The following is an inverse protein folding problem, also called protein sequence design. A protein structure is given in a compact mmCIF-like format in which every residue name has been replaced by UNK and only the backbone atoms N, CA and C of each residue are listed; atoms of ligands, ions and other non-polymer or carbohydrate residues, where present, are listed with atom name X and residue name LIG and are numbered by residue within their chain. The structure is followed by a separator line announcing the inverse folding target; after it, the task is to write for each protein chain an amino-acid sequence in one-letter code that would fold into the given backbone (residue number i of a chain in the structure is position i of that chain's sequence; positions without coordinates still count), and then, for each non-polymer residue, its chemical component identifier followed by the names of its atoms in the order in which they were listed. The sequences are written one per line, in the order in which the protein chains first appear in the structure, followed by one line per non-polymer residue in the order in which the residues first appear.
data_IF_006153471934
#
_entry.id   IF_006153471934
#
_cell.length_a   1.000
_cell.length_b   1.000
_cell.length_c   1.000
_cell.angle_alpha   90.00
_cell.angle_beta   90.00
_cell.angle_gamma   90.00
#
_symmetry.space_group_name_H-M   'P 1'
#
loop_
_entity.id
_entity.type
_entity.pdbx_description
1 polymer ?
#
# COMPACT_ATOMS: atom_id res chain seq x y z
N UNK A 1 -43.14 -0.54 21.31
CA UNK A 1 -43.20 -0.71 19.74
C UNK A 1 -43.78 0.43 18.91
N UNK A 2 -42.91 1.33 18.81
CA UNK A 2 -42.86 1.84 17.14
C UNK A 2 -41.25 1.31 16.40
N UNK A 3 -41.87 1.21 15.48
CA UNK A 3 -40.70 0.82 14.73
C UNK A 3 -40.11 2.25 13.79
N UNK A 4 -38.79 2.18 13.50
CA UNK A 4 -37.77 2.68 12.41
C UNK A 4 -38.36 4.40 12.54
N UNK A 5 -36.59 4.41 12.94
CA UNK A 5 -35.44 5.29 12.75
C UNK A 5 -35.64 6.48 11.18
N UNK A 6 -34.91 7.24 11.96
CA UNK A 6 -34.92 8.55 10.64
C UNK A 6 -33.60 7.78 9.37
N UNK A 7 -33.52 8.13 8.23
CA UNK A 7 -32.98 8.48 7.15
C UNK A 7 -32.56 9.87 6.87
N UNK A 8 -30.90 9.72 7.58
CA UNK A 8 -30.44 11.14 7.44
C UNK A 8 -29.28 11.13 7.08
N UNK A 9 -29.15 11.40 5.69
CA UNK A 9 -27.67 11.42 5.02
C UNK A 9 -26.80 12.06 5.58
N UNK A 10 -25.77 11.33 5.61
CA UNK A 10 -24.35 11.56 6.22
C UNK A 10 -23.45 11.30 4.25
N UNK A 11 -24.01 12.02 3.61
CA UNK A 11 -22.73 12.45 2.34
C UNK A 11 -21.73 12.97 2.68
N UNK A 12 -20.32 11.86 2.66
CA UNK A 12 -18.98 12.21 2.85
C UNK A 12 -18.24 13.17 1.86
N UNK A 13 -18.15 14.47 1.57
CA UNK A 13 -18.12 15.16 0.89
C UNK A 13 -16.59 15.85 1.49
N UNK A 14 -15.84 14.24 0.90
CA UNK A 14 -14.03 14.89 1.11
C UNK A 14 -13.61 14.34 -0.20
N UNK A 15 -12.35 14.98 -0.80
CA UNK A 15 -11.79 15.05 -1.85
C UNK A 15 -11.74 15.20 -3.02
N UNK A 16 -13.05 15.50 -3.75
CA UNK A 16 -13.12 16.05 -5.31
C UNK A 16 -11.88 17.13 -5.61
N UNK A 17 -12.05 17.72 -4.73
CA UNK A 17 -11.85 20.09 -5.09
C UNK A 17 -10.37 19.47 -5.51
N UNK A 18 -9.09 18.40 -5.41
CA UNK A 18 -7.56 18.62 -5.75
C UNK A 18 -7.24 17.82 -6.94
N UNK A 19 -8.85 17.25 -7.64
CA UNK A 19 -8.45 16.84 -9.02
C UNK A 19 -8.67 18.10 -10.30
N UNK A 20 -9.15 19.23 -9.88
CA UNK A 20 -9.15 20.28 -10.25
C UNK A 20 -7.93 21.39 -11.12
N UNK A 21 -7.12 21.28 -10.44
CA UNK A 21 -6.24 21.94 -10.28
C UNK A 21 -4.55 21.48 -11.74
N UNK A 22 -4.60 20.29 -12.08
CA UNK A 22 -3.61 19.57 -13.14
C UNK A 22 -4.78 19.78 -14.55
N UNK A 23 -5.60 20.40 -14.41
CA UNK A 23 -6.65 20.54 -15.37
C UNK A 23 -5.35 21.57 -16.76
N UNK A 24 -4.50 21.77 -16.90
CA UNK A 24 -3.91 21.96 -18.28
C UNK A 24 -3.39 20.61 -18.89
N UNK A 25 -3.82 19.79 -20.19
CA UNK A 25 -4.33 20.68 -21.19
C UNK A 25 -2.79 20.20 -22.16
N UNK A 26 -2.87 18.81 -22.54
CA UNK A 26 -2.54 18.88 -23.91
C UNK A 26 -3.32 17.31 -24.36
N UNK A 27 -4.28 18.04 -25.16
CA UNK A 27 -4.79 17.07 -26.15
C UNK A 27 -3.94 17.14 -27.14
N UNK A 28 -3.62 16.03 -27.63
CA UNK A 28 -2.40 15.19 -28.69
C UNK A 28 -3.18 14.90 -29.63
N UNK A 29 -4.69 15.07 -30.54
CA UNK A 29 -4.61 14.69 -31.42
C UNK A 29 -3.53 14.82 -32.06
N UNK A 30 -3.18 13.64 -33.30
CA UNK A 30 -2.41 13.57 -34.12
C UNK A 30 -1.16 12.42 -33.67
N UNK A 31 -1.35 11.02 -34.62
CA UNK A 31 -0.06 10.12 -34.05
C UNK A 31 1.17 10.45 -33.30
N UNK A 32 0.64 9.84 -32.19
CA UNK A 32 1.93 9.84 -31.26
C UNK A 32 3.11 9.01 -32.40
N UNK A 33 4.25 9.90 -32.78
CA UNK A 33 5.37 8.89 -33.19
C UNK A 33 5.80 8.18 -32.24
N UNK A 34 6.29 7.01 -31.91
CA UNK A 34 6.56 6.34 -31.21
C UNK A 34 7.78 6.60 -30.66
N UNK A 35 7.95 7.69 -30.08
CA UNK A 35 9.33 8.11 -29.21
C UNK A 35 9.86 6.67 -28.54
N UNK A 36 10.65 6.32 -29.80
CA UNK A 36 11.36 5.44 -28.99
C UNK A 36 12.22 5.50 -27.83
N UNK A 37 11.38 4.82 -27.22
CA UNK A 37 11.51 4.98 -25.46
C UNK A 37 12.68 3.81 -25.02
N UNK A 38 13.32 3.97 -25.47
CA UNK A 38 14.64 3.17 -25.38
C UNK A 38 13.97 2.56 -23.63
N UNK A 39 13.93 1.31 -23.98
CA UNK A 39 13.41 0.20 -23.04
C UNK A 39 14.39 0.13 -21.73
N UNK A 40 15.10 0.93 -20.51
CA UNK A 40 15.61 0.73 -19.72
C UNK A 40 16.11 -0.76 -19.40
N UNK A 41 17.08 -1.29 -19.17
CA UNK A 41 17.51 -2.89 -18.88
C UNK A 41 16.91 -2.67 -17.28
N UNK A 42 16.68 -3.80 -16.65
CA UNK A 42 16.21 -4.17 -15.42
C UNK A 42 16.47 -3.47 -13.95
N UNK A 43 18.21 -3.40 -14.41
CA UNK A 43 19.31 -2.92 -13.37
C UNK A 43 18.83 -0.90 -12.91
N UNK A 44 18.93 -0.69 -14.66
CA UNK A 44 18.24 0.82 -14.80
C UNK A 44 17.16 1.04 -13.95
N UNK A 45 15.79 0.26 -14.35
CA UNK A 45 14.39 0.68 -13.57
C UNK A 45 14.55 0.74 -12.48
N UNK A 46 15.26 -0.93 -11.60
CA UNK A 46 15.45 -0.92 -9.90
C UNK A 46 15.99 0.06 -9.58
N UNK A 47 16.77 0.90 -9.77
CA UNK A 47 17.78 1.83 -9.70
C UNK A 47 16.72 3.48 -10.06
N UNK A 48 16.31 3.60 -10.97
CA UNK A 48 15.66 4.24 -10.69
C UNK A 48 14.04 4.41 -9.94
N UNK A 49 13.42 3.20 -9.72
CA UNK A 49 12.39 2.58 -8.96
C UNK A 49 13.02 3.73 -7.11
N UNK A 50 14.20 3.10 -6.94
CA UNK A 50 14.69 2.91 -5.25
C UNK A 50 15.09 4.73 -5.76
N UNK A 51 15.41 5.68 -6.54
CA UNK A 51 15.53 7.23 -6.59
C UNK A 51 14.30 7.84 -6.52
N UNK A 52 13.88 7.35 -7.12
CA UNK A 52 12.44 7.89 -7.57
C UNK A 52 11.89 8.58 -6.36
N UNK A 53 11.26 9.97 -6.56
CA UNK A 53 11.06 10.89 -5.26
C UNK A 53 9.08 10.39 -5.11
N UNK A 54 8.78 10.23 -4.76
CA UNK A 54 7.10 10.07 -4.58
C UNK A 54 6.66 11.43 -3.83
N UNK A 55 6.49 12.47 -3.91
CA UNK A 55 5.98 13.82 -3.91
C UNK A 55 4.90 14.14 -3.50
N UNK A 56 3.81 13.40 -4.41
CA UNK A 56 2.10 13.26 -3.45
C UNK A 56 1.90 11.95 -4.41
N UNK A 57 2.31 10.75 -4.85
CA UNK A 57 1.98 9.43 -5.21
C UNK A 57 2.80 8.22 -4.64
N UNK A 58 2.53 7.16 -4.68
CA UNK A 58 3.31 5.72 -4.20
C UNK A 58 3.98 5.60 -6.00
N UNK A 59 5.03 5.19 -5.82
CA UNK A 59 6.00 5.12 -6.46
C UNK A 59 5.77 3.50 -7.08
N UNK A 60 4.95 3.02 -8.01
CA UNK A 60 4.71 1.58 -8.87
C UNK A 60 6.24 0.89 -8.53
N UNK A 61 6.24 -0.12 -8.43
CA UNK A 61 7.49 -1.20 -8.40
C UNK A 61 7.09 -1.54 -10.07
N UNK A 62 8.80 -1.63 -10.15
CA UNK A 62 9.08 -1.97 -11.80
C UNK A 62 8.13 -2.96 -12.27
N UNK A 63 8.47 -3.40 -13.14
CA UNK A 63 8.07 -4.71 -14.48
C UNK A 63 8.84 -5.23 -13.90
N UNK A 64 9.66 -6.48 -13.11
CA UNK A 64 10.57 -7.39 -13.62
C UNK A 64 10.82 -8.58 -14.03
N UNK A 65 11.45 -9.12 -14.66
CA UNK A 65 11.28 -10.67 -16.01
C UNK A 65 12.34 -11.40 -15.17
N UNK A 66 13.17 -11.02 -15.01
CA UNK A 66 14.33 -11.59 -13.87
C UNK A 66 14.32 -11.78 -12.32
N UNK A 67 13.19 -12.66 -11.67
CA UNK A 67 13.38 -12.63 -10.18
C UNK A 67 14.61 -12.80 -9.72
N UNK A 68 15.44 -12.92 -10.04
CA UNK A 68 17.34 -13.36 -9.39
C UNK A 68 17.73 -12.02 -8.98
N UNK A 69 17.70 -11.20 -10.09
CA UNK A 69 17.91 -9.62 -10.01
C UNK A 69 17.09 -8.80 -9.29
N UNK A 70 16.07 -8.97 -8.84
CA UNK A 70 15.54 -8.26 -7.66
C UNK A 70 15.86 -8.79 -6.65
N UNK A 71 15.75 -10.09 -6.29
CA UNK A 71 16.17 -10.77 -4.99
C UNK A 71 17.93 -10.12 -4.86
N UNK A 72 19.40 -10.48 -5.86
CA UNK A 72 19.92 -9.62 -5.80
C UNK A 72 20.19 -8.02 -5.30
N UNK A 73 18.72 -7.19 -6.10
CA UNK A 73 19.07 -5.95 -5.84
C UNK A 73 18.82 -5.31 -4.23
N UNK A 74 17.97 -6.18 -3.58
CA UNK A 74 17.14 -5.98 -2.44
C UNK A 74 17.92 -6.69 -1.66
N UNK A 75 18.66 -7.51 -1.76
CA UNK A 75 19.92 -8.15 -0.84
C UNK A 75 20.90 -6.77 -0.88
N UNK A 76 21.29 -6.46 -2.24
CA UNK A 76 22.65 -5.27 -1.96
C UNK A 76 22.17 -3.89 -1.62
N UNK A 77 21.21 -3.46 -1.12
CA UNK A 77 20.36 -2.37 -0.83
C UNK A 77 19.73 -2.39 0.44
N UNK A 78 19.45 -3.60 1.10
CA UNK A 78 19.00 -3.33 2.63
C UNK A 78 19.61 -3.45 3.14
N UNK A 79 20.15 -2.18 3.70
CA UNK A 79 21.47 -1.72 4.30
C UNK A 79 20.90 -0.76 5.84
N UNK A 80 21.45 -0.76 6.83
CA UNK A 80 21.01 0.01 8.51
C UNK A 80 20.88 1.61 8.13
N UNK A 81 21.44 1.88 7.23
CA UNK A 81 22.15 3.20 6.74
C UNK A 81 20.48 3.81 5.55
N UNK A 82 19.89 2.62 5.23
CA UNK A 82 18.89 2.95 4.20
C UNK A 82 17.94 4.15 5.09
N UNK A 83 17.50 5.17 4.35
CA UNK A 83 16.60 5.85 4.68
C UNK A 83 14.90 5.16 4.68
N UNK A 84 14.05 5.78 5.75
CA UNK A 84 12.40 5.17 5.89
C UNK A 84 11.77 5.26 4.26
N UNK A 85 11.93 6.07 3.49
CA UNK A 85 11.34 6.67 2.12
C UNK A 85 12.10 4.99 0.95
N UNK A 86 13.54 5.01 1.58
CA UNK A 86 13.87 3.53 0.54
C UNK A 86 13.62 2.58 0.85
N UNK A 87 13.54 2.21 2.31
CA UNK A 87 13.00 0.70 2.95
C UNK A 87 11.25 0.50 2.46
N UNK A 88 11.14 1.48 2.75
CA UNK A 88 9.46 1.28 1.93
C UNK A 88 9.44 0.93 0.68
N UNK A 89 10.57 1.12 -0.29
CA UNK A 89 10.28 0.94 -1.47
C UNK A 89 10.57 -0.39 -1.63
N UNK A 90 11.86 -0.83 -1.35
CA UNK A 90 12.34 -2.26 -0.73
C UNK A 90 11.37 -2.79 -0.66
N UNK A 91 10.96 -2.83 0.88
CA UNK A 91 9.84 -3.87 1.28
C UNK A 91 8.51 -3.65 0.07
N UNK A 92 8.03 -3.09 -0.24
CA UNK A 92 6.97 -2.92 -1.45
C UNK A 92 7.41 -3.96 -2.78
N UNK A 93 8.77 -3.57 -3.02
CA UNK A 93 8.91 -4.89 -4.31
C UNK A 93 9.19 -6.49 -3.84
N UNK A 94 9.71 -6.70 -2.70
CA UNK A 94 9.65 -7.67 -2.20
C UNK A 94 8.25 -8.07 -1.77
N UNK A 95 7.22 -7.87 -1.20
CA UNK A 95 6.30 -7.85 -1.23
C UNK A 95 5.47 -8.34 -2.27
N UNK A 96 5.82 -7.39 -3.45
CA UNK A 96 5.19 -7.23 -4.19
C UNK A 96 5.53 -8.68 -5.73
N UNK A 97 7.14 -9.01 -5.35
CA UNK A 97 7.61 -10.42 -6.18
C UNK A 97 7.78 -11.14 -5.38
N UNK A 98 7.10 -11.26 -3.88
CA UNK A 98 7.16 -12.67 -3.68
C UNK A 98 8.46 -12.89 -3.03
N UNK A 99 9.75 -11.99 -2.43
CA UNK A 99 11.15 -12.31 -2.38
C UNK A 99 11.39 -12.87 -1.29
N UNK A 100 10.55 -14.13 -0.60
CA UNK A 100 10.83 -14.17 0.44
C UNK A 100 12.18 -14.67 0.86
N UNK A 101 13.16 -14.88 0.24
CA UNK A 101 14.65 -15.05 0.34
C UNK A 101 15.40 -14.20 0.79
N UNK A 102 14.61 -13.04 0.76
CA UNK A 102 15.01 -11.52 1.39
C UNK A 102 14.61 -11.35 2.81
N UNK A 103 13.51 -11.95 3.24
CA UNK A 103 12.87 -12.03 4.42
C UNK A 103 14.40 -11.87 5.72
N UNK A 104 14.98 -12.75 5.93
CA UNK A 104 15.78 -13.13 6.64
C UNK A 104 17.16 -11.13 6.70
N UNK A 105 17.35 -10.77 5.43
CA UNK A 105 17.92 -9.50 5.96
C UNK A 105 16.95 -8.68 6.66
N UNK A 106 15.44 -8.17 6.01
CA UNK A 106 14.51 -7.48 6.50
C UNK A 106 14.53 -8.00 8.23
N UNK A 107 14.66 -8.94 8.95
CA UNK A 107 14.63 -9.53 10.14
C UNK A 107 15.82 -8.98 10.82
N UNK A 108 17.14 -9.50 10.09
CA UNK A 108 18.20 -8.95 10.78
C UNK A 108 18.30 -7.62 11.01
N UNK A 109 17.38 -6.48 10.14
CA UNK A 109 17.67 -5.18 10.19
C UNK A 109 16.96 -5.00 11.49
N UNK A 110 15.75 -5.68 11.89
CA UNK A 110 14.84 -5.41 12.84
C UNK A 110 15.20 -5.82 14.09
N UNK A 111 15.92 -6.52 14.26
CA UNK A 111 17.32 -6.83 15.55
C UNK A 111 18.33 -5.72 15.62
N UNK A 112 18.67 -5.64 14.11
CA UNK A 112 19.63 -4.31 14.98
C UNK A 112 19.19 -3.16 15.55
N UNK A 113 19.43 -2.84 16.85
CA UNK A 113 18.71 -2.22 17.81
C UNK A 113 17.82 -0.69 17.74
N UNK A 114 16.93 -0.67 17.24
CA UNK A 114 16.27 0.67 17.66
C UNK A 114 15.71 1.01 19.52
N UNK A 115 16.15 1.98 19.77
CA UNK A 115 16.02 1.88 21.06
C UNK A 115 14.88 2.49 21.87
N UNK A 116 14.03 3.66 20.96
CA UNK A 116 13.30 4.87 21.11
C UNK A 116 12.52 4.76 19.99
N UNK A 117 11.71 5.79 20.13
CA UNK A 117 10.42 6.05 19.14
C UNK A 117 10.27 6.52 17.89
N UNK A 118 11.90 6.82 17.66
CA UNK A 118 12.81 7.53 16.20
C UNK A 118 12.94 6.00 15.53
N UNK A 119 13.00 4.98 15.99
CA UNK A 119 13.18 3.94 14.93
C UNK A 119 12.23 3.13 14.80
N UNK A 120 10.75 3.68 15.33
CA UNK A 120 9.46 2.59 15.20
C UNK A 120 8.79 2.13 14.13
N UNK A 121 9.06 3.97 13.19
CA UNK A 121 8.68 3.88 11.63
C UNK A 121 9.42 2.84 10.97
N UNK A 122 10.44 2.50 10.95
CA UNK A 122 11.52 1.73 10.08
C UNK A 122 11.19 0.34 10.47
N UNK A 123 10.92 -0.26 12.30
CA UNK A 123 10.49 -1.25 12.18
C UNK A 123 8.67 -1.69 12.11
N UNK A 124 8.41 -0.62 11.80
CA UNK A 124 6.77 -1.26 11.47
C UNK A 124 6.74 -1.72 9.96
N UNK A 125 7.70 -0.76 9.09
CA UNK A 125 7.52 -1.10 7.82
C UNK A 125 8.46 -2.78 7.52
N UNK A 126 9.65 -3.10 8.41
CA UNK A 126 10.28 -4.38 8.66
C UNK A 126 9.18 -5.51 8.77
N UNK A 127 8.46 -5.19 9.78
CA UNK A 127 7.20 -6.02 10.46
C UNK A 127 6.01 -6.13 9.17
N UNK A 128 6.17 -5.06 8.69
CA UNK A 128 4.85 -5.34 7.99
C UNK A 128 5.43 -6.36 6.44
N UNK A 129 6.37 -6.02 6.12
CA UNK A 129 7.30 -6.81 5.33
C UNK A 129 7.54 -8.50 5.87
N UNK A 130 7.73 -8.74 7.01
CA UNK A 130 8.13 -9.66 7.30
C UNK A 130 6.45 -10.58 7.69
N UNK A 131 5.65 -9.84 7.32
CA UNK A 131 4.25 -10.18 7.77
C UNK A 131 3.85 -10.84 6.04
N UNK A 132 4.45 -10.18 5.23
CA UNK A 132 3.96 -11.02 3.96
C UNK A 132 5.07 -11.96 3.56
N UNK A 133 6.59 -11.88 3.36
CA UNK A 133 7.37 -12.73 2.98
C UNK A 133 7.84 -13.33 3.38
N UNK A 134 7.66 -13.18 4.94
CA UNK A 134 8.37 -14.41 5.83
C UNK A 134 7.47 -15.73 6.10
N UNK A 135 8.53 -17.02 6.88
CA UNK A 135 7.82 -17.77 6.91
C UNK A 135 7.35 -17.78 8.00
N UNK A 136 6.24 -19.27 8.62
CA UNK A 136 5.13 -19.11 9.76
C UNK A 136 6.41 -18.53 10.85
N UNK A 137 7.81 -19.40 11.12
CA UNK A 137 8.00 -18.91 12.61
C UNK A 137 8.44 -17.53 12.36
N UNK A 138 9.01 -16.78 11.24
CA UNK A 138 8.97 -15.25 11.37
C UNK A 138 7.90 -14.71 11.39
N UNK A 139 6.58 -14.94 11.03
CA UNK A 139 4.99 -14.16 11.09
C UNK A 139 4.96 -14.27 12.59
N UNK A 140 5.03 -15.55 13.05
CA UNK A 140 5.01 -15.93 14.56
C UNK A 140 5.35 -15.41 15.60
N UNK A 141 6.67 -14.69 15.42
CA UNK A 141 7.86 -14.06 16.33
C UNK A 141 7.40 -12.45 16.06
N UNK A 142 7.02 -12.47 14.61
CA UNK A 142 6.63 -10.55 14.97
C UNK A 142 5.56 -10.48 15.46
N UNK A 143 4.35 -11.38 15.32
CA UNK A 143 3.21 -11.00 15.88
C UNK A 143 3.14 -10.95 17.06
N UNK A 144 4.11 -11.45 18.21
CA UNK A 144 4.21 -11.64 19.36
C UNK A 144 5.35 -10.98 19.51
N UNK A 145 6.39 -10.80 20.04
CA UNK A 145 7.43 -10.92 20.33
C UNK A 145 8.23 -8.88 19.66
N UNK A 146 7.79 -9.47 18.84
CA UNK A 146 8.66 -7.70 18.25
C UNK A 146 7.50 -7.01 17.69
N UNK A 147 6.04 -7.18 18.00
CA UNK A 147 5.03 -6.09 17.51
C UNK A 147 4.74 -5.93 19.29
N UNK A 148 5.00 -6.07 20.41
CA UNK A 148 5.42 -6.06 21.80
C UNK A 148 6.27 -5.19 21.84
N UNK A 149 7.54 -5.64 21.44
CA UNK A 149 8.75 -4.63 21.45
C UNK A 149 8.41 -3.44 20.98
N UNK A 150 7.87 -3.33 19.94
CA UNK A 150 7.57 -1.85 19.17
C UNK A 150 6.41 -1.33 20.15
N UNK A 151 5.72 -1.23 20.57
CA UNK A 151 4.57 -1.00 21.18
C UNK A 151 5.40 -0.77 22.84
N UNK A 152 6.49 -1.31 23.55
CA UNK A 152 6.95 -0.80 24.64
C UNK A 152 7.98 0.45 24.20
N UNK A 153 8.58 0.62 23.04
CA UNK A 153 9.00 1.96 22.53
C UNK A 153 7.96 2.90 21.77
N UNK A 154 6.81 2.39 21.75
CA UNK A 154 6.07 3.75 20.89
C UNK A 154 5.87 4.84 21.70
N UNK A 155 5.32 6.15 20.72
CA UNK A 155 4.96 6.99 21.11
C UNK A 155 3.14 6.59 21.00
N UNK A 156 2.41 6.49 21.96
CA UNK A 156 1.14 6.65 21.68
C UNK A 156 -0.12 7.65 20.76
N UNK A 157 0.60 9.29 21.14
CA UNK A 157 0.00 10.04 20.59
C UNK A 157 0.37 9.88 19.12
N UNK A 158 1.26 9.91 18.87
CA UNK A 158 1.93 9.91 17.20
C UNK A 158 2.16 8.51 16.29
N UNK A 159 2.23 7.38 16.88
CA UNK A 159 2.41 6.15 16.26
C UNK A 159 1.63 5.37 17.15
N UNK A 160 0.47 4.90 17.06
CA UNK A 160 -0.78 4.23 17.37
C UNK A 160 -0.91 3.67 16.00
N UNK A 161 -1.62 4.31 15.11
CA UNK A 161 -1.80 4.26 13.67
C UNK A 161 -0.89 3.74 12.62
N UNK A 162 0.61 3.87 12.73
CA UNK A 162 1.44 2.72 12.39
C UNK A 162 1.20 1.71 13.12
N UNK A 163 1.25 1.17 14.24
CA UNK A 163 0.88 -0.11 14.76
C UNK A 163 0.53 -0.74 14.75
N UNK A 164 -0.87 -0.08 14.36
CA UNK A 164 -2.01 -0.67 13.58
C UNK A 164 -2.32 -1.42 12.19
N UNK A 165 -1.21 -0.85 11.40
CA UNK A 165 -1.18 -1.17 9.89
C UNK A 165 -0.13 -2.54 10.32
N UNK A 166 0.17 -2.24 11.51
CA UNK A 166 1.01 -3.54 11.61
C UNK A 166 0.61 -4.56 11.61
N UNK A 167 -0.05 -4.59 12.70
CA UNK A 167 -1.50 -5.58 12.80
C UNK A 167 -2.16 -5.85 12.19
N UNK A 168 -3.13 -5.04 11.30
CA UNK A 168 -3.43 -5.58 10.03
C UNK A 168 -2.83 -5.77 9.05
N UNK A 169 -1.29 -5.96 8.82
CA UNK A 169 -1.07 -6.57 7.84
C UNK A 169 -0.45 -8.19 8.64
N UNK A 170 0.05 -8.38 9.66
CA UNK A 170 -0.28 -9.66 10.55
C UNK A 170 -1.24 -10.00 10.11
N UNK A 171 -2.66 -9.50 10.41
CA UNK A 171 -3.31 -10.05 10.05
C UNK A 171 -4.14 -11.15 11.30
N UNK A 172 -3.18 -11.71 11.92
CA UNK A 172 -3.52 -12.24 13.73
C UNK A 172 -4.39 -11.48 14.39
N UNK A 173 -5.87 -12.21 15.10
CA UNK A 173 -6.57 -12.20 16.36
C UNK A 173 -5.73 -12.05 17.77
N UNK A 174 -4.61 -12.40 17.65
CA UNK A 174 -3.72 -12.10 18.84
C UNK A 174 -3.06 -10.72 19.03
N UNK A 175 -2.34 -9.93 17.28
CA UNK A 175 -2.03 -9.27 17.38
C UNK A 175 -2.79 -7.87 17.44
N UNK A 176 -4.19 -8.25 16.87
CA UNK A 176 -4.69 -6.69 17.47
C UNK A 176 -5.39 -7.02 18.59
N UNK A 177 -5.82 -8.23 19.43
CA UNK A 177 -5.88 -8.46 20.69
C UNK A 177 -4.93 -7.41 21.65
N UNK A 178 -4.12 -8.10 21.61
CA UNK A 178 -2.77 -6.71 22.03
C UNK A 178 -2.81 -5.49 21.69
N UNK A 179 -2.48 -5.26 20.41
CA UNK A 179 -3.01 -3.69 20.25
C UNK A 179 -3.90 -3.19 21.16
N UNK A 180 -5.21 -3.99 21.03
CA UNK A 180 -6.24 -3.18 21.55
C UNK A 180 -6.69 -2.90 23.34
N UNK A 181 -5.10 -4.19 23.83
CA UNK A 181 -5.11 -4.00 25.37
C UNK A 181 -3.53 -3.10 25.71
N UNK A 182 -3.01 -2.66 24.96
CA UNK A 182 -1.92 -1.79 24.85
C UNK A 182 -2.44 -0.11 24.71
N UNK A 183 -3.33 -0.20 24.14
CA UNK A 183 -3.89 1.29 24.12
C UNK A 183 -5.29 1.32 25.07
N UNK A 184 -5.73 0.86 25.91
CA UNK A 184 -6.64 0.34 26.77
C UNK A 184 -5.81 0.83 28.14
N UNK A 185 -4.52 0.31 28.17
CA UNK A 185 -3.74 0.10 29.16
C UNK A 185 -3.32 1.79 29.23
N UNK A 186 -2.84 2.59 28.20
CA UNK A 186 -2.57 4.04 28.24
C UNK A 186 -3.88 4.74 28.34
N UNK A 187 -4.99 4.59 28.23
CA UNK A 187 -6.24 5.04 28.03
C UNK A 187 -6.56 5.01 29.93
N UNK A 188 -6.59 3.95 30.31
CA UNK A 188 -6.61 4.08 31.70
C UNK A 188 -6.13 4.70 32.66
N UNK A 189 -4.81 4.54 32.02
CA UNK A 189 -3.32 5.54 32.68
C UNK A 189 -3.71 7.20 32.76
N UNK A 190 -4.15 7.79 31.78
CA UNK A 190 -4.91 9.24 31.29
C UNK A 190 -5.72 9.56 32.41
N UNK A 191 -7.00 8.19 32.34
CA UNK A 191 -7.99 8.79 33.06
C UNK A 191 -7.61 8.62 34.51
N UNK A 192 -6.67 7.88 34.83
CA UNK A 192 -5.92 8.41 36.60
C UNK A 192 -5.53 9.83 36.40
N UNK A 193 -4.62 9.95 36.05
CA UNK A 193 -3.74 11.20 35.67
C UNK A 193 -4.96 12.42 35.72
N UNK A 194 -6.21 12.18 34.54
CA UNK A 194 -7.06 12.76 34.55
C UNK A 194 -8.28 13.63 35.98
N UNK A 195 -8.23 12.06 36.81
CA UNK A 195 -8.85 12.64 37.84
C UNK A 195 -7.97 12.91 39.25
N UNK A 196 -6.53 12.79 38.90
CA UNK A 196 -5.69 13.79 39.56
C UNK A 196 -5.65 14.86 39.39
N UNK A 197 -5.16 15.12 38.45
CA UNK A 197 -5.58 16.80 37.97
C UNK A 197 -6.70 17.18 38.44
N UNK A 198 -7.85 17.24 38.29
CA UNK A 198 -9.37 17.53 38.50
C UNK A 198 -9.33 17.65 40.25
N UNK A 199 -8.45 16.52 40.83
CA UNK A 199 -8.48 16.98 42.21
C UNK A 199 -7.75 18.02 42.87
N UNK A 200 -6.50 18.44 42.09
CA UNK A 200 -5.47 19.68 42.01
C UNK A 200 -6.27 20.85 41.41
N UNK A 201 -7.41 21.11 40.77
CA UNK A 201 -7.62 22.22 39.88
C UNK A 201 -6.76 22.39 39.03
N UNK A 202 -6.15 21.53 38.18
CA UNK A 202 -4.57 21.72 37.34
C UNK A 202 -5.61 21.95 35.75
N UNK A 203 -6.53 23.28 36.16
CA UNK A 203 -7.45 23.45 34.71
C UNK A 203 -7.15 22.68 33.06
N UNK A 204 -5.73 23.62 32.79
CA UNK A 204 -5.10 23.11 31.43
C UNK A 204 -4.86 22.06 31.62
N UNK A 205 -4.18 20.91 32.29
CA UNK A 205 -3.94 19.63 32.37
C UNK A 205 -5.16 18.99 31.92
N UNK A 206 -6.57 18.76 32.89
CA UNK A 206 -7.59 18.47 32.86
C UNK A 206 -8.25 18.51 31.37
N UNK A 207 -7.72 19.24 30.90
CA UNK A 207 -8.34 19.70 29.80
C UNK A 207 -7.95 18.91 28.11
N UNK A 208 -6.65 18.89 28.65
CA UNK A 208 -5.33 18.00 27.59
C UNK A 208 -5.79 16.78 27.82
N UNK A 209 -5.81 16.16 29.22
CA UNK A 209 -5.90 14.79 29.14
C UNK A 209 -7.64 13.85 28.74
N UNK A 210 -8.14 15.23 29.13
CA UNK A 210 -9.81 15.08 28.54
C UNK A 210 -9.73 14.55 26.98
N UNK A 211 -9.35 15.53 26.17
CA UNK A 211 -9.28 15.38 24.95
C UNK A 211 -8.25 13.88 24.39
N UNK A 212 -6.79 13.67 25.36
CA UNK A 212 -6.21 12.46 25.26
C UNK A 212 -7.36 11.15 25.27
N UNK A 213 -7.99 11.04 25.74
CA UNK A 213 -9.16 9.85 26.41
C UNK A 213 -10.29 9.67 25.50
N UNK A 214 -10.53 10.93 25.60
CA UNK A 214 -11.51 11.27 24.31
C UNK A 214 -11.07 10.49 22.70
N UNK A 215 -9.81 11.10 22.29
CA UNK A 215 -9.43 10.75 21.26
C UNK A 215 -8.81 9.02 21.20
N UNK A 216 -8.60 8.50 22.07
CA UNK A 216 -7.99 6.69 22.49
C UNK A 216 -9.83 6.22 22.43
N UNK A 217 -11.36 6.49 22.83
CA UNK A 217 -11.89 6.14 22.92
C UNK A 217 -12.51 5.66 21.22
N UNK A 218 -12.50 7.15 20.73
CA UNK A 218 -13.11 7.35 19.29
C UNK A 218 -11.96 6.22 18.64
N UNK A 219 -10.51 5.81 18.89
CA UNK A 219 -9.93 5.25 17.85
C UNK A 219 -10.05 3.63 18.74
N UNK A 220 -10.50 3.15 19.61
CA UNK A 220 -10.59 2.39 19.88
C UNK A 220 -11.94 1.35 19.47
N UNK A 221 -12.90 2.60 19.43
CA UNK A 221 -14.23 2.19 18.60
C UNK A 221 -14.73 2.37 17.09
N UNK A 222 -13.93 2.93 16.52
CA UNK A 222 -13.75 3.24 15.22
C UNK A 222 -12.67 2.34 14.11
N UNK A 223 -10.96 2.59 14.55
CA UNK A 223 -10.27 2.12 13.42
C UNK A 223 -9.82 0.95 14.22
N UNK A 224 -9.31 0.61 15.60
CA UNK A 224 -9.38 -0.78 16.08
C UNK A 224 -10.48 -1.82 15.98
N UNK A 225 -11.51 -1.36 16.16
CA UNK A 225 -13.12 -2.19 15.90
C UNK A 225 -12.98 -2.67 14.60
N UNK A 226 -12.64 -1.37 13.74
CA UNK A 226 -13.02 -1.72 11.92
C UNK A 226 -11.66 -2.91 11.66
N UNK A 227 -10.45 -2.57 11.95
CA UNK A 227 -9.19 -3.58 11.88
C UNK A 227 -9.77 -4.80 11.98
N UNK A 228 -10.42 -5.23 13.34
CA UNK A 228 -10.59 -6.19 13.81
C UNK A 228 -11.68 -7.19 13.14
N UNK A 229 -12.72 -6.37 12.53
CA UNK A 229 -13.73 -7.02 11.38
C UNK A 229 -13.36 -7.25 10.03
N UNK A 230 -12.03 -6.71 9.55
CA UNK A 230 -11.34 -6.68 8.45
C UNK A 230 -10.51 -8.43 8.57
N UNK A 231 -10.17 -8.56 9.89
CA UNK A 231 -9.22 -9.35 9.82
C UNK A 231 -10.07 -10.31 10.13
N UNK A 232 -11.32 -10.49 10.63
CA UNK A 232 -12.12 -11.81 10.98
C UNK A 232 -12.70 -11.88 9.22
N UNK A 233 -12.68 -11.22 8.49
CA UNK A 233 -13.71 -11.14 7.22
C UNK A 233 -12.37 -12.21 6.15
N UNK A 234 -11.07 -11.42 6.60
CA UNK A 234 -9.85 -11.84 5.23
C UNK A 234 -9.56 -13.74 6.21
N UNK A 235 -10.09 -14.03 7.65
CA UNK A 235 -10.13 -15.35 7.88
C UNK A 235 -11.09 -15.87 7.59
N UNK A 236 -12.35 -15.44 7.19
CA UNK A 236 -13.39 -16.29 6.41
C UNK A 236 -13.36 -16.45 5.07
N UNK A 237 -12.48 -15.11 4.21
CA UNK A 237 -12.17 -15.73 2.81
C UNK A 237 -10.76 -16.94 2.87
N UNK A 238 -10.01 -17.16 3.70
CA UNK A 238 -9.06 -17.48 3.89
C UNK A 238 -9.69 -19.06 3.71
N UNK A 239 -10.64 -19.34 4.67
CA UNK A 239 -11.11 -20.68 4.99
C UNK A 239 -12.47 -21.12 3.53
N UNK A 240 -12.53 -20.12 2.18
CA UNK A 240 -13.24 -20.68 0.93
C UNK A 240 -12.49 -21.73 0.40
N UNK A 241 -13.31 -22.15 -0.94
CA UNK A 241 -12.62 -23.06 -1.62
C UNK A 241 -11.77 -22.37 -2.93
N UNK A 242 -10.60 -22.34 -3.68
CA UNK A 242 -9.83 -21.59 -4.27
C UNK A 242 -10.68 -21.00 -5.28
N UNK A 243 -11.31 -20.80 -5.68
CA UNK A 243 -11.90 -20.48 -6.76
C UNK A 243 -13.17 -19.05 -5.98
N UNK A 244 -13.55 -19.48 -5.39
CA UNK A 244 -14.54 -18.53 -4.50
C UNK A 244 -13.86 -17.70 -4.00
N UNK A 245 -12.54 -18.00 -3.20
CA UNK A 245 -11.49 -17.31 -2.81
C UNK A 245 -11.25 -15.77 -4.28
N UNK A 246 -10.70 -16.13 -4.68
CA UNK A 246 -10.32 -15.21 -6.20
C UNK A 246 -11.55 -14.60 -6.98
N UNK A 247 -12.74 -15.00 -6.69
CA UNK A 247 -13.90 -14.07 -7.00
C UNK A 247 -14.29 -12.83 -6.05
N UNK A 248 -13.67 -13.27 -4.59
CA UNK A 248 -14.08 -12.38 -3.55
C UNK A 248 -12.83 -11.49 -3.48
N UNK A 249 -11.82 -11.51 -3.38
CA UNK A 249 -10.39 -11.37 -3.82
C UNK A 249 -10.22 -9.89 -4.77
N UNK A 250 -10.84 -10.45 -6.16
CA UNK A 250 -10.81 -9.68 -7.00
C UNK A 250 -11.69 -8.85 -6.91
N UNK A 251 -13.32 -9.06 -6.08
CA UNK A 251 -13.84 -7.47 -5.87
C UNK A 251 -13.74 -7.03 -4.39
N UNK A 252 -12.96 -7.54 -3.76
CA UNK A 252 -12.19 -5.93 -2.81
C UNK A 252 -11.35 -5.98 -3.15
N UNK A 253 -10.22 -6.31 -4.00
CA UNK A 253 -9.25 -5.51 -4.73
C UNK A 253 -9.54 -4.64 -5.89
N UNK A 254 -10.91 -4.52 -6.27
CA UNK A 254 -11.32 -3.64 -7.51
C UNK A 254 -12.09 -2.49 -6.21
N UNK A 255 -12.34 -2.76 -5.34
CA UNK A 255 -13.16 -2.01 -4.49
C UNK A 255 -14.90 -1.63 -4.88
N UNK A 256 -15.49 -3.13 -5.29
CA UNK A 256 -16.80 -3.19 -5.90
C UNK A 256 -17.70 -3.96 -4.72
N UNK A 257 -16.81 -3.52 -3.14
CA UNK A 257 -18.14 -4.35 -2.18
C UNK A 257 -18.19 -3.02 -1.09
N UNK A 258 -19.23 -2.75 -0.73
CA UNK A 258 -19.36 -1.86 0.54
C UNK A 258 -18.75 -1.26 0.83
N UNK A 259 -17.93 -2.48 1.90
CA UNK A 259 -17.28 -2.44 3.19
C UNK A 259 -15.86 -3.00 2.58
N UNK A 260 -15.60 -2.74 1.23
CA UNK A 260 -14.10 -2.70 0.65
C UNK A 260 -13.42 -0.93 1.09
N UNK A 261 -12.07 -1.34 1.71
CA UNK A 261 -11.21 -0.64 2.44
C UNK A 261 -9.74 -0.72 1.08
N UNK A 262 -9.31 0.26 1.54
CA UNK A 262 -7.94 0.23 0.83
C UNK A 262 -6.65 -0.80 0.84
N UNK A 263 -7.02 -1.19 2.67
CA UNK A 263 -6.35 -1.33 3.11
C UNK A 263 -6.25 -3.08 2.96
N UNK A 264 -7.55 -3.88 2.45
CA UNK A 264 -8.48 -5.08 2.01
C UNK A 264 -8.30 -4.78 0.46
N UNK A 265 -8.31 -4.29 -0.49
CA UNK A 265 -8.18 -4.02 -1.32
C UNK A 265 -6.58 -4.47 -1.52
N UNK A 266 -5.64 -3.27 -1.02
CA UNK A 266 -3.90 -4.34 -0.85
C UNK A 266 -3.76 -5.65 -0.30
N UNK A 267 -4.43 -5.76 0.62
CA UNK A 267 -4.03 -7.68 0.97
C UNK A 267 -4.84 -8.25 -0.08
N UNK A 268 -5.98 -8.18 -0.48
CA UNK A 268 -6.35 -8.70 -1.83
C UNK A 268 -5.46 -9.23 -2.91
N UNK A 269 -4.99 -8.09 -3.33
CA UNK A 269 -4.04 -7.66 -4.51
C UNK A 269 -2.76 -8.69 -3.96
N UNK A 270 -2.60 -8.82 -2.86
CA UNK A 270 -1.24 -9.46 -2.52
C UNK A 270 -1.28 -10.89 -2.46
N UNK A 271 -2.45 -11.41 -2.16
CA UNK A 271 -2.86 -12.74 -1.85
C UNK A 271 -3.23 -13.45 -3.34
N UNK A 272 -3.86 -12.34 -4.27
CA UNK A 272 -4.05 -12.98 -5.69
C UNK A 272 -2.81 -13.27 -6.28
N UNK A 273 -1.88 -12.56 -5.70
CA UNK A 273 -0.48 -12.73 -6.49
C UNK A 273 0.23 -14.15 -6.01
N UNK A 274 0.02 -13.90 -4.79
CA UNK A 274 0.50 -15.18 -4.07
C UNK A 274 0.02 -16.93 -4.32
N UNK A 275 -1.61 -16.61 -4.37
CA UNK A 275 -2.38 -17.52 -5.49
C UNK A 275 -1.86 -17.85 -6.60
N UNK A 276 -1.27 -16.83 -7.78
CA UNK A 276 -0.94 -17.17 -8.74
C UNK A 276 0.47 -17.91 -9.27
N UNK A 277 1.00 -17.60 -8.04
CA UNK A 277 2.64 -18.06 -8.00
C UNK A 277 2.83 -19.62 -7.44
N UNK A 278 1.70 -20.32 -7.13
CA UNK A 278 1.45 -21.74 -6.54
C UNK A 278 1.01 -22.64 -7.60
N UNK A 279 0.24 -22.37 -8.74
CA UNK A 279 0.16 -23.26 -9.83
C UNK A 279 -0.48 -22.09 -10.91
N UNK A 280 -0.36 -22.78 -12.05
CA UNK A 280 -0.44 -22.14 -13.49
C UNK A 280 -2.13 -21.24 -13.48
N UNK A 281 -2.64 -23.01 -12.98
CA UNK A 281 -4.13 -22.88 -13.52
C UNK A 281 -4.68 -21.85 -12.62
N UNK A 282 -4.30 -21.42 -11.43
CA UNK A 282 -4.76 -20.58 -10.34
C UNK A 282 -4.59 -19.00 -11.07
N UNK A 283 -3.41 -18.98 -11.79
CA UNK A 283 -3.36 -17.87 -12.33
C UNK A 283 -4.43 -17.83 -13.74
N UNK A 284 -4.28 -18.50 -14.57
CA UNK A 284 -5.25 -18.56 -15.50
C UNK A 284 -6.96 -18.37 -14.89
N UNK A 285 -6.69 -19.28 -13.54
CA UNK A 285 -7.98 -18.28 -13.06
C UNK A 285 -8.42 -17.04 -12.45
N UNK A 286 -6.95 -16.75 -11.99
CA UNK A 286 -7.62 -15.06 -11.83
C UNK A 286 -7.39 -14.15 -12.46
N UNK A 287 -6.78 -14.27 -13.92
CA UNK A 287 -7.05 -13.56 -14.82
C UNK A 287 -8.39 -14.18 -16.04
N UNK A 288 -8.87 -14.62 -15.90
CA UNK A 288 -10.43 -14.92 -16.61
C UNK A 288 -11.61 -14.26 -15.75
N UNK A 289 -10.86 -14.30 -14.31
CA UNK A 289 -11.93 -13.64 -13.20
C UNK A 289 -11.79 -12.15 -13.42
N UNK A 290 -10.74 -11.76 -13.33
CA UNK A 290 -10.70 -10.05 -13.78
C UNK A 290 -11.31 -9.82 -15.17
N UNK A 291 -10.94 -10.59 -16.35
CA UNK A 291 -12.10 -10.49 -17.78
C UNK A 291 -13.88 -10.04 -17.27
N UNK A 292 -13.86 -11.40 -16.50
CA UNK A 292 -15.63 -10.87 -16.38
C UNK A 292 -16.15 -9.86 -15.87
N UNK A 293 -15.12 -9.88 -14.74
CA UNK A 293 -15.19 -8.52 -13.56
C UNK A 293 -15.45 -7.15 -14.85
N UNK A 294 -14.31 -6.84 -15.67
CA UNK A 294 -14.15 -5.94 -16.50
C UNK A 294 -15.27 -5.96 -17.76
N UNK A 295 -15.88 -6.81 -17.92
CA UNK A 295 -16.74 -7.19 -18.85
C UNK A 295 -18.45 -6.73 -18.06
N UNK A 296 -18.76 -7.13 -16.58
CA UNK A 296 -19.83 -6.18 -16.45
C UNK A 296 -19.90 -4.95 -15.90
N UNK A 297 -18.79 -3.93 -16.24
CA UNK A 297 -18.35 -2.77 -16.12
C UNK A 297 -18.29 -2.27 -17.82
N UNK A 298 -18.10 -3.23 -18.99
CA UNK A 298 -18.13 -2.60 -20.31
C UNK A 298 -19.17 -1.98 -20.89
N UNK A 299 -20.36 -1.90 -20.19
CA UNK A 299 -21.23 -0.73 -20.84
C UNK A 299 -21.55 0.13 -19.62
N UNK A 300 -21.53 1.34 -19.79
CA UNK A 300 -21.95 2.59 -18.28
C UNK A 300 -23.59 2.55 -18.58
N UNK A 301 -23.81 2.26 -17.71
CA UNK A 301 -25.18 2.65 -17.60
C UNK A 301 -25.53 4.27 -18.13
N UNK A 302 -24.82 5.01 -18.02
CA UNK A 302 -25.06 6.60 -18.25
C UNK A 302 -23.63 6.96 -18.99
N UNK A 303 -23.59 7.37 -20.18
CA UNK A 303 -22.21 7.98 -20.89
C UNK A 303 -21.64 9.23 -20.19
N UNK A 304 -20.27 8.82 -19.25
CA UNK A 304 -19.25 9.45 -18.71
C UNK A 304 -19.29 9.11 -17.07
N UNK A 305 -20.08 8.02 -16.76
CA UNK A 305 -19.55 7.30 -15.21
C UNK A 305 -18.17 6.98 -15.40
N UNK A 306 -17.36 7.56 -15.27
CA UNK A 306 -15.71 7.89 -14.79
C UNK A 306 -15.18 6.63 -13.69
N UNK A 307 -16.37 6.07 -12.99
CA UNK A 307 -16.32 5.07 -12.06
C UNK A 307 -15.72 3.97 -12.41
N UNK A 308 -17.22 3.51 -13.01
CA UNK A 308 -17.21 2.66 -14.18
C UNK A 308 -15.96 2.43 -14.57
N UNK A 309 -15.44 3.78 -15.91
CA UNK A 309 -14.45 3.04 -16.42
C UNK A 309 -13.20 3.01 -15.23
N UNK A 310 -12.83 3.74 -14.81
CA UNK A 310 -11.67 3.69 -13.67
C UNK A 310 -12.04 1.84 -13.26
N UNK A 311 -12.87 1.07 -12.84
CA UNK A 311 -13.46 0.14 -12.86
C UNK A 311 -12.28 -1.13 -13.84
N UNK A 312 -13.30 -0.60 -14.77
CA UNK A 312 -13.01 -1.65 -16.10
C UNK A 312 -11.19 -1.56 -16.03
N UNK A 313 -10.73 -0.64 -15.97
CA UNK A 313 -9.55 -0.26 -16.65
C UNK A 313 -8.70 -0.60 -15.19
N UNK A 314 -8.95 -1.02 -14.14
CA UNK A 314 -7.94 -1.52 -13.04
C UNK A 314 -8.42 -3.51 -13.40
N UNK A 315 -9.33 -3.57 -13.26
CA UNK A 315 -9.36 -4.45 -13.72
C UNK A 315 -9.14 -5.15 -15.16
N UNK A 316 -8.94 -4.85 -16.49
CA UNK A 316 -8.50 -5.40 -17.24
C UNK A 316 -6.43 -5.05 -17.03
N UNK A 317 -6.07 -3.87 -16.31
CA UNK A 317 -4.46 -3.81 -15.47
C UNK A 317 -4.58 -5.38 -14.98
N UNK A 318 -5.35 -5.79 -14.03
CA UNK A 318 -4.96 -6.65 -13.37
C UNK A 318 -5.04 -8.06 -14.13
N UNK A 319 -5.77 -8.28 -15.26
CA UNK A 319 -6.23 -9.58 -16.14
C UNK A 319 -4.47 -9.67 -16.33
N UNK A 320 -4.00 -8.39 -17.64
CA UNK A 320 -3.28 -8.80 -18.09
C UNK A 320 -1.67 -8.99 -17.15
N UNK A 321 -1.61 -8.65 -15.63
CA UNK A 321 -0.57 -9.02 -15.07
C UNK A 321 -0.78 -10.55 -14.87
N UNK A 322 -1.90 -11.32 -14.78
CA UNK A 322 -1.82 -12.60 -14.95
C UNK A 322 -1.67 -13.08 -16.01
N UNK A 323 -1.61 -12.52 -17.05
CA UNK A 323 -1.58 -13.14 -18.37
C UNK A 323 -2.74 -13.59 -19.66
N UNK A 324 -3.87 -12.15 -19.16
CA UNK A 324 -4.53 -12.33 -20.18
C UNK A 324 -4.60 -11.54 -21.77
N UNK A 325 -4.73 -12.24 -22.83
CA UNK A 325 -4.48 -11.86 -24.23
C UNK A 325 -5.33 -10.82 -24.49
N UNK A 326 -5.35 -9.47 -24.82
CA UNK A 326 -6.33 -8.81 -25.37
C UNK A 326 -6.32 -8.34 -26.42
N UNK A 327 -7.25 -8.19 -27.86
CA UNK A 327 -7.01 -7.76 -28.49
C UNK A 327 -6.93 -6.20 -28.95
N UNK A 328 -6.59 -5.68 -30.17
CA UNK A 328 -6.02 -4.27 -30.50
C UNK A 328 -7.18 -3.28 -29.78
N UNK A 329 -8.20 -3.77 -29.95
CA UNK A 329 -9.16 -2.67 -29.54
C UNK A 329 -9.35 -2.34 -28.06
N UNK A 330 -9.26 -3.30 -27.41
CA UNK A 330 -9.20 -3.47 -25.72
C UNK A 330 -7.51 -3.10 -25.15
N UNK A 331 -6.89 -3.06 -26.42
CA UNK A 331 -5.00 -2.74 -25.89
C UNK A 331 -5.27 -1.11 -25.92
N UNK A 332 -5.87 -0.95 -26.98
CA UNK A 332 -5.96 0.95 -27.59
C UNK A 332 -7.18 1.29 -26.61
N UNK A 333 -7.75 1.10 -26.11
CA UNK A 333 -9.12 1.82 -25.21
C UNK A 333 -8.27 1.78 -24.13
N UNK A 334 -7.29 0.20 -23.37
CA UNK A 334 -6.45 0.58 -21.88
C UNK A 334 -5.82 1.62 -21.68
N UNK A 335 -4.80 2.00 -23.12
CA UNK A 335 -4.05 3.06 -23.20
C UNK A 335 -4.61 4.26 -23.28
N UNK A 336 -5.62 4.50 -23.49
CA UNK A 336 -6.34 5.65 -23.39
C UNK A 336 -6.56 6.05 -21.87
N UNK A 337 -6.75 4.89 -20.96
CA UNK A 337 -7.43 5.33 -19.19
C UNK A 337 -6.40 5.64 -18.76
N UNK A 338 -6.63 6.62 -18.01
CA UNK A 338 -5.60 6.98 -16.55
C UNK A 338 -5.18 6.07 -15.80
N UNK A 339 -3.87 6.15 -15.85
CA UNK A 339 -2.74 5.31 -14.56
C UNK A 339 -2.07 6.43 -14.24
N UNK A 340 -2.55 6.12 -12.66
CA UNK A 340 -1.96 7.36 -11.61
C UNK A 340 -0.75 6.24 -10.88
N UNK A 341 -0.75 5.16 -11.52
CA UNK A 341 0.61 4.25 -10.58
C UNK A 341 -0.07 3.69 -9.26
N UNK A 342 -0.87 3.86 -8.84
CA UNK A 342 -1.68 3.34 -7.39
C UNK A 342 -2.28 1.85 -7.96
N UNK A 343 -2.63 1.66 -9.06
CA UNK A 343 -3.52 0.72 -9.14
C UNK A 343 -2.13 -0.70 -9.28
N UNK A 344 -2.20 -1.55 -8.01
CA UNK A 344 -1.33 -2.74 -7.54
C UNK A 344 -1.18 -3.43 -8.49
N UNK A 345 -2.04 -4.39 -9.03
CA UNK A 345 -2.13 -5.37 -10.08
C UNK A 345 -1.92 -4.57 -11.63
N UNK A 346 -1.33 -3.56 -11.64
CA UNK A 346 -0.81 -3.09 -13.40
C UNK A 346 0.44 -3.46 -13.89
N UNK A 347 0.19 -3.81 -14.62
CA UNK A 347 1.62 -4.52 -15.35
C UNK A 347 1.96 -3.02 -16.05
N UNK A 348 3.51 -2.60 -16.19
CA UNK A 348 4.05 -1.01 -16.47
C UNK A 348 5.59 -1.59 -16.34
N UNK A 349 5.76 -1.99 -17.56
CA UNK A 349 7.18 -1.97 -18.07
C UNK A 349 7.56 -1.07 -18.69
N UNK A 350 7.08 0.17 -19.81
CA UNK A 350 7.54 1.42 -19.73
C UNK A 350 7.16 2.64 -18.68
N UNK A 351 6.97 2.10 -17.40
CA UNK A 351 6.87 3.12 -16.48
C UNK A 351 8.31 3.74 -16.43
N UNK A 352 8.02 5.21 -16.41
CA UNK A 352 9.24 6.40 -16.22
C UNK A 352 9.65 6.57 -14.72
N UNK A 353 10.89 6.50 -14.35
CA UNK A 353 11.02 6.77 -13.00
C UNK A 353 11.67 7.83 -13.20
N UNK A 354 10.94 9.27 -13.16
CA UNK A 354 11.46 10.44 -13.40
C UNK A 354 12.43 10.73 -11.55
N UNK A 355 14.05 10.84 -12.13
CA UNK A 355 14.69 11.43 -11.23
C UNK A 355 14.41 12.77 -11.27
N UNK A 356 14.88 13.22 -9.76
CA UNK A 356 14.04 15.01 -9.46
C UNK A 356 14.55 15.74 -10.24
N UNK A 357 13.78 16.96 -10.56
CA UNK A 357 14.37 17.66 -11.86
C UNK A 357 16.09 18.47 -11.46
N UNK A 358 16.08 18.81 -10.33
CA UNK A 358 17.25 18.86 -9.90
C UNK A 358 18.13 18.16 -10.74
N UNK A 359 18.43 16.66 -10.37
CA UNK A 359 19.77 16.18 -11.53
C UNK A 359 19.68 16.19 -12.97
N UNK A 360 18.09 16.64 -13.51
CA UNK A 360 18.11 17.05 -14.74
C UNK A 360 18.69 18.71 -15.08
N UNK A 361 18.88 19.51 -14.07
CA UNK A 361 19.54 20.80 -14.12
C UNK A 361 21.01 20.68 -13.83
N UNK A 362 21.99 19.38 -12.92
CA UNK A 362 23.14 19.21 -12.75
C UNK A 362 23.50 18.77 -13.97
N UNK A 363 22.99 17.77 -14.42
CA UNK A 363 23.65 16.87 -16.06
C UNK A 363 23.65 18.14 -16.87
N UNK A 364 22.60 19.00 -17.27
CA UNK A 364 22.71 20.01 -18.11
C UNK A 364 23.33 20.73 -17.80
N UNK A 365 23.69 21.60 -16.42
CA UNK A 365 24.92 22.37 -16.11
C UNK A 365 26.01 21.57 -16.72
N UNK A 366 26.42 20.11 -16.11
CA UNK A 366 27.84 19.56 -16.28
C UNK A 366 28.30 19.18 -18.00
N UNK A 367 27.10 19.15 -18.29
CA UNK A 367 27.07 19.05 -19.84
C UNK A 367 27.34 20.38 -20.93
N UNK A 368 26.75 21.23 -20.40
CA UNK A 368 27.38 22.36 -20.53
C UNK A 368 28.61 23.34 -20.34
N UNK A 369 29.31 22.45 -18.90
CA UNK A 369 30.28 22.93 -18.63
C UNK A 369 31.59 22.21 -19.23
N UNK A 370 31.21 21.29 -19.90
CA UNK A 370 31.94 19.94 -20.85
C UNK A 370 31.63 20.76 -22.05
N UNK A 371 30.82 21.38 -22.91
CA UNK A 371 31.10 22.49 -23.98
C UNK A 371 31.96 23.67 -23.90
N UNK A 372 32.14 24.06 -22.75
CA UNK A 372 32.79 24.92 -23.35
C UNK A 372 34.21 25.18 -22.76
N UNK A 373 34.28 23.65 -22.72
CA UNK A 373 36.11 23.07 -22.46
C UNK A 373 36.59 22.66 -23.83
N UNK A 374 35.69 23.23 -25.13
CA UNK A 374 36.06 22.54 -26.37
C UNK A 374 36.04 23.47 -26.84
N UNK A 375 37.14 24.54 -26.98
CA UNK A 375 37.67 25.59 -28.19
C UNK A 375 38.67 26.19 -27.19
N UNK A 376 40.18 25.57 -28.42
CA UNK A 376 41.05 26.25 -28.21
C UNK A 376 41.34 27.29 -29.34
#
# INVERSE_FOLDING_TARGET
MPEQTPRTAYKFARCAAVAALLATGVVATGEQKMIDQQVLNESERLAGYLAANAKYNVVPPPAIENRAEAVRFVREHLTSTQSLGNLRKLSRLAVFYQLSETSGGFENLLTEKEADATGVPKAAVLLVTLAWIGNETQVANAAQEYLRQLENRADIESQRQLILEVCQALGSPAAIAQHRQWVTTHMQAAQRQLADAEREHRDRQVSGLRNEVDELEEYLGGDVARTESEIALRQRILQLSPTEQISRLARLYLETEDYATPALAYWAGITLLRMSSRAPDLRAHIARTFVERAREHEKPVDPGDEEHELVRAKALRAAQLFGASFDTQQLNWLHTQRDTGSDLLAWRPQWQYLEDRGQRFKKKAEDRGKQFKKKP
#
